data_IF_172458645472
#
_entry.id   IF_172458645472
#
_cell.length_a   1.000
_cell.length_b   1.000
_cell.length_c   1.000
_cell.angle_alpha   90.00
_cell.angle_beta   90.00
_cell.angle_gamma   90.00
#
_symmetry.space_group_name_H-M   'P 1'
#
loop_
_entity.id
_entity.type
_entity.pdbx_description
1 polymer ?
#
# COMPACT_ATOMS: atom_id res chain seq x y z
N UNK A 1 4.66 44.97 -0.90
CA UNK A 1 4.60 43.88 -2.01
C UNK A 1 5.39 42.33 -1.73
N UNK A 2 6.75 42.68 -1.40
CA UNK A 2 7.66 41.20 -1.63
C UNK A 2 6.97 40.19 -0.58
N UNK A 3 6.16 40.78 1.02
CA UNK A 3 5.90 39.90 2.06
C UNK A 3 4.93 39.21 0.83
N UNK A 4 3.26 39.65 0.42
CA UNK A 4 2.47 39.73 -0.06
C UNK A 4 2.61 38.05 -0.86
N UNK A 5 3.80 38.73 -2.26
CA UNK A 5 3.99 37.49 -2.93
C UNK A 5 5.01 35.97 -2.35
N UNK A 6 5.45 36.67 -0.88
CA UNK A 6 5.50 35.65 0.04
C UNK A 6 4.89 34.14 0.37
N UNK A 7 3.66 35.13 1.30
CA UNK A 7 3.13 34.56 1.79
C UNK A 7 1.92 33.54 0.93
N UNK A 8 1.84 34.37 -0.02
CA UNK A 8 0.66 33.63 -1.51
C UNK A 8 1.45 32.37 -1.75
N UNK A 9 2.82 32.39 -2.09
CA UNK A 9 3.45 31.31 -2.63
C UNK A 9 3.85 30.32 -1.94
N UNK A 10 3.86 30.56 -0.57
CA UNK A 10 3.89 29.85 0.90
C UNK A 10 2.51 29.02 1.02
N UNK A 11 1.41 29.64 0.54
CA UNK A 11 -0.10 29.06 0.80
C UNK A 11 -0.20 28.51 -0.32
N UNK A 12 0.33 28.19 -1.51
CA UNK A 12 0.02 27.64 -2.69
C UNK A 12 0.90 26.40 -2.85
N UNK A 13 2.15 26.74 -2.17
CA UNK A 13 3.07 25.53 -1.93
C UNK A 13 2.64 24.22 -0.77
N UNK A 14 1.91 24.89 0.03
CA UNK A 14 1.64 24.04 1.34
C UNK A 14 0.16 23.23 0.66
N UNK A 15 -0.90 24.27 -0.03
CA UNK A 15 -1.85 23.54 -0.51
C UNK A 15 -1.99 22.40 -1.68
N UNK A 16 -0.95 22.68 -2.31
CA UNK A 16 -0.32 21.64 -3.39
C UNK A 16 -0.30 20.38 -2.63
N UNK A 17 0.82 20.56 -1.40
CA UNK A 17 1.34 19.21 -0.80
C UNK A 17 0.83 18.62 -0.10
N UNK A 18 -0.31 19.45 0.52
CA UNK A 18 -1.48 18.78 1.22
C UNK A 18 -2.31 18.18 0.31
N UNK A 19 -2.85 18.45 -0.57
CA UNK A 19 -3.97 17.58 -1.47
C UNK A 19 -2.70 16.41 -2.44
N UNK A 20 -1.57 16.52 -2.71
CA UNK A 20 -0.87 14.93 -3.07
C UNK A 20 -0.86 14.66 -1.85
N UNK A 21 -0.80 14.14 -0.99
CA UNK A 21 -0.98 13.89 0.72
C UNK A 21 -2.06 13.01 0.77
N UNK A 22 -2.99 13.95 0.31
CA UNK A 22 -4.36 13.61 0.46
C UNK A 22 -4.91 12.65 -0.36
N UNK A 23 -4.86 12.46 -1.73
CA UNK A 23 -4.63 11.91 -2.99
C UNK A 23 -3.71 10.63 -2.59
N UNK A 24 -2.59 10.62 -2.06
CA UNK A 24 -2.05 9.14 -1.31
C UNK A 24 -2.43 8.44 -0.72
N UNK A 25 -2.35 8.98 0.38
CA UNK A 25 -3.50 8.35 1.33
C UNK A 25 -5.19 7.61 0.58
N UNK A 26 -5.96 8.21 -0.24
CA UNK A 26 -7.02 8.11 -0.84
C UNK A 26 -6.44 6.85 -1.45
N UNK A 27 -5.34 6.71 -2.33
CA UNK A 27 -5.16 5.87 -3.08
C UNK A 27 -4.54 4.41 -2.16
N UNK A 28 -4.10 4.73 -1.19
CA UNK A 28 -3.68 3.83 -0.34
C UNK A 28 -5.11 3.13 -0.07
N UNK A 29 -5.66 3.58 0.97
CA UNK A 29 -7.26 3.08 1.26
C UNK A 29 -7.97 2.67 0.25
N UNK A 30 -8.26 2.86 -0.94
CA UNK A 30 -8.87 2.36 -1.91
C UNK A 30 -8.65 1.46 -2.90
N UNK A 31 -7.21 0.90 -2.16
CA UNK A 31 -6.51 -0.20 -2.45
C UNK A 31 -6.33 -1.21 -1.71
N UNK A 32 -6.60 -0.90 -0.50
CA UNK A 32 -7.12 -1.76 0.69
C UNK A 32 -8.47 -2.26 0.65
N UNK A 33 -9.49 -1.46 0.38
CA UNK A 33 -10.19 -1.59 -0.15
C UNK A 33 -10.75 -2.55 -0.93
N UNK A 34 -10.16 -2.74 -2.17
CA UNK A 34 -10.44 -3.08 -3.56
C UNK A 34 -9.86 -4.32 -3.49
N UNK A 35 -9.23 -4.96 -2.31
CA UNK A 35 -7.79 -5.82 -2.47
C UNK A 35 -8.64 -7.20 -2.65
N UNK A 36 -8.34 -8.17 -3.13
CA UNK A 36 -9.22 -9.47 -3.15
C UNK A 36 -8.68 -10.13 -2.32
N UNK A 37 -7.42 -10.21 -1.42
CA UNK A 37 -6.69 -10.76 -0.15
C UNK A 37 -6.05 -9.76 0.69
N UNK A 38 -5.92 -10.67 2.09
CA UNK A 38 -5.31 -9.76 3.00
C UNK A 38 -4.50 -10.72 3.72
N UNK A 39 -3.13 -10.73 4.25
CA UNK A 39 -2.47 -11.88 4.41
C UNK A 39 -1.50 -11.17 5.63
N UNK A 40 -0.95 -12.13 6.46
CA UNK A 40 -0.23 -11.57 7.85
C UNK A 40 0.88 -11.10 7.31
N UNK A 41 1.70 -10.35 8.06
CA UNK A 41 2.99 -9.76 8.10
C UNK A 41 3.76 -11.19 7.64
N UNK A 42 3.80 -12.43 8.56
CA UNK A 42 4.19 -13.57 8.57
C UNK A 42 4.36 -14.38 7.43
N UNK A 43 3.09 -14.17 6.99
CA UNK A 43 2.62 -14.60 5.51
C UNK A 43 3.44 -13.92 4.16
N UNK A 44 3.42 -12.59 4.59
CA UNK A 44 3.71 -11.89 3.66
C UNK A 44 5.83 -11.74 3.60
N UNK A 45 6.62 -12.12 4.72
CA UNK A 45 7.43 -12.65 4.84
C UNK A 45 7.69 -13.74 4.34
N UNK A 46 7.01 -15.26 4.41
CA UNK A 46 7.40 -16.37 4.26
C UNK A 46 7.44 -16.71 2.75
N UNK A 47 6.27 -15.63 1.86
CA UNK A 47 6.36 -15.16 0.49
C UNK A 47 7.38 -14.63 -0.14
N UNK A 48 7.91 -13.75 0.58
CA UNK A 48 9.01 -12.66 -0.19
C UNK A 48 8.66 -11.53 -0.44
N UNK A 49 7.42 -11.07 -0.16
CA UNK A 49 6.92 -10.23 -0.11
C UNK A 49 6.85 -8.62 0.88
N UNK A 50 7.53 -9.55 1.65
CA UNK A 50 7.76 -8.25 3.07
C UNK A 50 9.52 -8.67 3.45
N UNK A 51 10.33 -7.91 4.67
CA UNK A 51 11.36 -8.30 4.57
C UNK A 51 11.14 -9.11 6.55
N UNK A 52 11.56 -9.94 7.06
CA UNK A 52 11.65 -10.09 8.21
C UNK A 52 11.74 -8.97 9.41
N UNK A 53 12.47 -7.82 8.90
CA UNK A 53 12.45 -6.76 10.08
C UNK A 53 11.67 -5.68 10.25
N UNK A 54 10.76 -5.71 8.71
CA UNK A 54 9.81 -4.88 8.50
C UNK A 54 8.79 -5.39 9.07
N UNK A 55 8.28 -6.85 9.15
CA UNK A 55 6.68 -7.60 9.66
C UNK A 55 6.82 -7.23 11.01
N UNK A 56 7.47 -6.49 11.89
CA UNK A 56 6.76 -5.93 13.18
C UNK A 56 6.35 -4.73 13.24
N UNK A 57 6.48 -4.08 12.72
CA UNK A 57 5.70 -2.61 12.23
C UNK A 57 5.00 -2.46 11.06
N UNK A 58 4.59 -3.83 10.45
CA UNK A 58 3.44 -3.73 9.69
C UNK A 58 1.91 -4.63 9.90
N UNK A 59 0.81 -3.73 9.66
CA UNK A 59 -0.44 -4.57 9.70
C UNK A 59 -0.33 -5.97 9.23
N UNK A 60 0.00 -5.85 7.97
CA UNK A 60 0.20 -6.72 7.53
C UNK A 60 0.61 -6.69 5.28
N UNK A 61 -0.25 -7.26 4.22
CA UNK A 61 0.07 -7.22 3.43
C UNK A 61 -1.38 -7.38 2.00
N UNK A 62 -1.93 -6.27 1.64
CA UNK A 62 -3.20 -6.52 0.79
C UNK A 62 -2.48 -6.53 -0.74
N UNK A 63 -3.58 -7.49 -1.93
CA UNK A 63 -3.03 -7.93 -2.68
C UNK A 63 -4.49 -7.67 -3.60
N UNK A 64 -4.13 -7.80 -5.08
CA UNK A 64 -4.88 -7.51 -6.01
C UNK A 64 -4.53 -8.31 -7.30
N UNK A 65 -5.36 -9.11 -7.69
CA UNK A 65 -4.75 -9.71 -8.85
C UNK A 65 -5.02 -8.83 -9.97
N UNK A 66 -4.46 -8.78 -11.25
CA UNK A 66 -4.11 -7.69 -12.03
C UNK A 66 -4.75 -8.17 -12.93
N UNK A 67 -5.58 -7.68 -14.34
CA UNK A 67 -6.00 -7.80 -15.03
C UNK A 67 -5.18 -8.87 -16.00
N UNK A 68 -3.74 -9.06 -16.13
CA UNK A 68 -2.78 -9.83 -16.98
C UNK A 68 -2.84 -11.05 -15.74
N UNK A 69 -1.09 -11.31 -15.49
CA UNK A 69 -0.65 -12.29 -15.03
C UNK A 69 -0.09 -11.53 -13.77
N UNK A 70 -0.31 -12.46 -12.28
CA UNK A 70 0.17 -11.80 -11.15
C UNK A 70 -1.14 -11.09 -10.49
N UNK A 71 0.09 -10.15 -9.36
CA UNK A 71 -0.67 -9.60 -8.47
C UNK A 71 0.22 -8.64 -7.75
N UNK A 72 -0.71 -7.00 -8.03
CA UNK A 72 -0.54 -6.07 -7.53
C UNK A 72 -0.42 -6.37 -5.68
N UNK A 73 0.44 -5.62 -5.08
CA UNK A 73 0.66 -5.63 -3.56
C UNK A 73 1.03 -4.20 -3.15
N UNK A 74 0.25 -4.33 -1.76
CA UNK A 74 0.73 -3.38 -0.68
C UNK A 74 1.01 -3.73 0.31
N UNK A 75 2.19 -3.13 1.46
CA UNK A 75 1.83 -3.73 2.48
C UNK A 75 1.43 -2.15 3.37
N UNK A 76 1.03 -2.33 4.57
CA UNK A 76 0.12 -1.73 5.53
C UNK A 76 0.93 -1.23 6.66
N UNK A 77 1.43 -0.06 6.11
CA UNK A 77 2.43 0.44 7.40
C UNK A 77 2.30 1.89 7.70
N UNK A 78 2.83 2.58 8.91
CA UNK A 78 2.37 3.68 9.24
C UNK A 78 2.86 4.74 8.40
N UNK A 79 3.95 4.72 7.12
CA UNK A 79 4.29 5.41 6.25
C UNK A 79 3.47 5.01 4.66
N UNK A 80 2.98 4.02 4.40
CA UNK A 80 2.76 3.10 3.43
C UNK A 80 1.68 3.69 2.27
N UNK A 81 1.12 5.29 2.79
CA UNK A 81 0.83 5.94 1.63
C UNK A 81 2.31 6.89 0.69
N UNK A 82 3.52 6.56 1.04
CA UNK A 82 4.68 6.99 0.21
C UNK A 82 4.76 5.92 -0.62
N UNK A 83 4.42 4.29 0.74
CA UNK A 83 5.12 2.83 -0.44
C UNK A 83 3.72 2.98 -1.60
N UNK A 84 5.71 2.07 -2.75
CA UNK A 84 4.69 2.15 -4.24
C UNK A 84 3.32 0.51 -3.84
N UNK A 85 3.04 0.68 -5.12
CA UNK A 85 2.10 -0.89 -5.74
C UNK A 85 3.36 -1.20 -5.75
N UNK A 86 3.78 -2.53 -4.99
CA UNK A 86 4.49 -4.19 -5.88
C UNK A 86 3.66 -4.58 -6.99
N UNK A 87 4.28 -5.36 -7.40
CA UNK A 87 4.07 -6.31 -8.51
C UNK A 87 4.73 -7.39 -8.69
N UNK A 88 3.90 -9.04 -8.36
CA UNK A 88 4.36 -10.14 -8.27
C UNK A 88 3.65 -10.99 -9.58
N UNK A 89 4.32 -11.81 -10.06
CA UNK A 89 3.89 -13.17 -10.51
C UNK A 89 3.82 -14.09 -10.20
N UNK A 90 3.87 -14.32 -8.11
CA UNK A 90 3.68 -15.49 -7.71
C UNK A 90 2.17 -15.92 -6.99
N UNK A 91 1.35 -16.71 -7.20
CA UNK A 91 -0.22 -17.10 -7.34
C UNK A 91 -0.18 -16.86 -5.61
N UNK A 92 -0.49 -15.75 -5.27
CA UNK A 92 -0.56 -15.49 -3.97
C UNK A 92 -2.23 -16.02 -3.56
N UNK A 93 -3.04 -16.25 -4.41
CA UNK A 93 -4.21 -16.94 -3.96
C UNK A 93 -3.75 -18.38 -3.70
N UNK A 94 -3.07 -19.04 -4.46
CA UNK A 94 -2.46 -20.81 -3.84
C UNK A 94 -2.04 -20.74 -3.00
N UNK A 95 -0.85 -19.68 -2.77
CA UNK A 95 -0.17 -19.34 -1.58
C UNK A 95 -1.01 -19.38 -0.36
N UNK A 96 -2.26 -19.00 -0.39
CA UNK A 96 -2.81 -18.17 0.50
C UNK A 96 -3.72 -19.61 0.91
N UNK A 97 -4.09 -20.23 -0.01
CA UNK A 97 -4.88 -21.30 0.02
C UNK A 97 -3.92 -22.20 1.09
N UNK A 98 -2.57 -22.64 0.63
CA UNK A 98 -1.89 -23.45 1.12
C UNK A 98 -1.51 -23.39 2.22
N UNK A 99 -0.91 -21.75 2.79
CA UNK A 99 -0.66 -21.40 3.92
C UNK A 99 -1.31 -21.45 4.94
N UNK A 100 -3.08 -20.95 4.83
CA UNK A 100 -3.97 -20.97 5.44
C UNK A 100 -4.62 -19.57 6.47
N UNK A 101 -3.39 -18.93 6.12
CA UNK A 101 -3.20 -17.76 7.09
C UNK A 101 -3.49 -16.20 6.20
N UNK A 102 -4.49 -16.32 5.48
CA UNK A 102 -4.96 -14.80 4.61
C UNK A 102 -6.76 -15.26 5.06
N UNK A 103 -7.27 -13.41 4.65
CA UNK A 103 -8.25 -12.88 4.67
C UNK A 103 -8.69 -12.72 2.95
N UNK A 104 -9.30 -13.68 2.26
CA UNK A 104 -9.51 -14.03 1.40
C UNK A 104 -10.89 -12.95 1.18
N UNK A 105 -10.75 -11.60 0.03
CA UNK A 105 -12.63 -11.20 0.10
C UNK A 105 -13.12 -11.76 -1.30
N UNK A 106 -14.19 -12.27 -0.98
CA UNK A 106 -15.08 -13.08 -1.99
C UNK A 106 -15.51 -11.61 -3.02
#
# INVERSE_FOLDING_TARGET
>A
MKLAIITTAVAISSTVIAAWVLAAALRHSVFFYTADGYMSPRTAVRVGLMKDEEASFSGGLAFRKTGGSGYDYREEMATAFIDRTGHTDIDLLAECERLGDCELRK
#
